data_IF_457181901252
#
_entry.id   IF_457181901252
#
_cell.length_a   1.000
_cell.length_b   1.000
_cell.length_c   1.000
_cell.angle_alpha   90.00
_cell.angle_beta   90.00
_cell.angle_gamma   90.00
#
_symmetry.space_group_name_H-M   'P 1'
#
loop_
_entity.id
_entity.type
_entity.pdbx_description
1 polymer ?
#
# COMPACT_ATOMS: atom_id res chain seq x y z
N UNK A 1 -31.28 -1.40 -13.80
CA UNK A 1 -29.77 -1.23 -13.69
C UNK A 1 -29.05 -1.58 -12.17
N UNK A 2 -28.93 -2.94 -11.96
CA UNK A 2 -28.27 -3.02 -10.97
C UNK A 2 -26.57 -2.95 -10.92
N UNK A 3 -26.04 -3.43 -12.38
CA UNK A 3 -24.42 -3.94 -12.60
C UNK A 3 -24.04 -2.52 -12.41
N UNK A 4 -24.00 -1.45 -12.84
CA UNK A 4 -23.34 -0.02 -12.52
C UNK A 4 -23.25 0.29 -11.44
N UNK A 5 -23.94 0.22 -10.42
CA UNK A 5 -23.95 0.48 -8.86
C UNK A 5 -22.72 -0.24 -8.32
N UNK A 6 -23.02 -1.41 -8.44
CA UNK A 6 -22.05 -2.22 -7.72
C UNK A 6 -20.89 -1.42 -8.41
N UNK A 7 -20.33 -1.58 -9.47
CA UNK A 7 -18.89 -1.42 -9.94
C UNK A 7 -18.82 -0.10 -9.79
N UNK A 8 -19.54 1.21 -9.56
CA UNK A 8 -19.46 2.53 -9.06
C UNK A 8 -18.60 2.09 -7.51
N UNK A 9 -19.49 1.44 -6.65
CA UNK A 9 -19.17 1.23 -5.04
C UNK A 9 -18.05 0.29 -5.09
N UNK A 10 -17.39 -0.24 -5.87
CA UNK A 10 -16.19 -1.35 -6.10
C UNK A 10 -14.99 -0.19 -6.27
N UNK A 11 -15.40 -0.07 -7.39
CA UNK A 11 -14.22 1.38 -7.48
C UNK A 11 -13.84 2.22 -6.57
N UNK A 12 -14.92 2.66 -5.73
CA UNK A 12 -15.15 3.85 -4.67
C UNK A 12 -14.09 3.28 -3.51
N UNK A 13 -15.11 1.89 -3.14
CA UNK A 13 -14.13 1.49 -1.86
C UNK A 13 -12.64 1.08 -2.38
N UNK A 14 -11.57 0.90 -3.88
CA UNK A 14 -10.51 0.51 -4.09
C UNK A 14 -10.21 1.66 -3.91
N UNK A 15 -10.48 3.13 -4.68
CA UNK A 15 -9.84 3.91 -4.60
C UNK A 15 -9.61 4.79 -3.09
N UNK A 16 -10.87 4.47 -2.53
CA UNK A 16 -10.55 4.79 -0.62
C UNK A 16 -9.85 4.09 0.33
N UNK A 17 -9.80 3.29 0.11
CA UNK A 17 -8.57 2.19 0.46
C UNK A 17 -7.40 2.36 0.21
N UNK A 18 -7.05 2.47 -1.05
CA UNK A 18 -5.59 2.71 -1.75
C UNK A 18 -5.12 4.31 -1.17
N UNK A 19 -6.14 5.33 -1.18
CA UNK A 19 -5.82 6.73 -0.46
C UNK A 19 -5.78 6.84 0.63
N UNK A 20 -6.00 5.54 1.87
CA UNK A 20 -5.90 5.59 2.91
C UNK A 20 -4.53 4.64 3.35
N UNK A 21 -4.39 3.41 2.38
CA UNK A 21 -2.61 3.09 2.42
C UNK A 21 -1.24 4.04 1.78
N UNK A 22 -1.91 5.03 1.02
CA UNK A 22 -0.79 5.71 0.66
C UNK A 22 -0.70 6.66 1.78
N UNK A 23 -1.38 7.57 2.46
CA UNK A 23 -1.58 8.17 3.96
C UNK A 23 -0.67 7.32 5.00
N UNK A 24 -1.17 6.42 4.92
CA UNK A 24 0.10 5.51 6.23
C UNK A 24 0.73 4.94 5.20
N UNK A 25 1.29 4.98 4.25
CA UNK A 25 2.89 4.53 3.84
C UNK A 25 3.55 5.86 3.90
N UNK A 26 3.20 6.90 3.72
CA UNK A 26 3.92 8.17 3.90
C UNK A 26 4.18 8.71 5.17
N UNK A 27 3.09 8.40 6.23
CA UNK A 27 3.28 8.62 7.84
C UNK A 27 4.51 7.55 7.67
N UNK A 28 4.16 6.94 7.73
CA UNK A 28 5.50 5.54 8.26
C UNK A 28 7.30 6.42 7.54
N UNK A 29 7.18 6.49 5.65
CA UNK A 29 8.34 7.04 5.30
C UNK A 29 8.45 8.18 5.92
N UNK A 30 8.04 9.50 6.52
CA UNK A 30 7.98 10.31 7.44
C UNK A 30 8.72 10.62 8.80
N UNK A 31 8.36 9.39 9.53
CA UNK A 31 8.52 8.91 10.58
C UNK A 31 9.96 8.42 10.26
N UNK A 32 10.37 7.43 9.64
CA UNK A 32 11.77 6.59 8.96
C UNK A 32 12.64 8.21 8.33
N UNK A 33 12.76 8.77 7.63
CA UNK A 33 13.04 10.05 7.30
C UNK A 33 14.18 10.69 8.20
N UNK A 34 13.85 10.76 9.50
CA UNK A 34 14.84 10.50 10.65
C UNK A 34 16.09 10.11 11.00
N UNK A 35 16.02 9.10 10.17
CA UNK A 35 16.32 7.68 10.06
C UNK A 35 17.36 7.44 8.87
N UNK A 36 16.67 6.94 7.61
CA UNK A 36 16.85 6.71 6.23
C UNK A 36 17.24 8.06 5.26
N UNK A 37 16.66 9.40 5.66
CA UNK A 37 17.02 10.15 4.86
C UNK A 37 15.51 10.75 4.01
N UNK A 38 15.99 11.56 3.19
CA UNK A 38 14.59 11.99 2.42
C UNK A 38 14.14 11.03 1.12
N UNK A 39 14.56 10.02 1.65
CA UNK A 39 13.87 8.77 0.29
C UNK A 39 12.65 8.64 -0.05
N UNK A 40 12.85 8.25 -1.60
CA UNK A 40 11.21 7.46 -1.90
C UNK A 40 11.47 6.24 -1.15
N UNK A 41 9.99 5.49 -1.20
CA UNK A 41 9.51 4.70 -0.72
C UNK A 41 10.28 3.48 -1.35
N UNK A 42 10.37 3.16 -2.55
CA UNK A 42 11.85 2.31 -3.01
C UNK A 42 13.25 2.55 -2.62
N UNK A 43 13.79 3.51 -2.43
CA UNK A 43 14.89 4.14 -1.72
C UNK A 43 14.91 3.91 -0.22
N UNK A 44 14.21 4.27 0.13
CA UNK A 44 13.84 3.41 2.25
C UNK A 44 13.70 2.13 2.18
N UNK A 45 13.00 1.19 1.42
CA UNK A 45 13.04 -0.07 1.43
C UNK A 45 14.51 -0.69 1.76
N UNK A 46 15.22 -0.05 0.05
CA UNK A 46 16.30 -0.43 0.31
C UNK A 46 17.61 -0.39 0.90
N UNK A 47 17.48 0.65 1.49
CA UNK A 47 18.39 1.32 2.57
C UNK A 47 17.86 0.74 3.95
N UNK A 48 16.18 0.67 4.34
CA UNK A 48 16.25 -0.55 5.42
C UNK A 48 16.70 -2.12 4.95
N UNK A 49 17.01 -2.39 3.99
CA UNK A 49 17.02 -3.76 3.65
C UNK A 49 18.71 -3.78 3.75
N UNK A 50 19.67 -2.92 3.72
CA UNK A 50 21.19 -2.55 4.15
C UNK A 50 21.21 -2.24 5.15
N UNK A 51 20.97 -1.88 5.93
CA UNK A 51 21.14 -1.30 7.25
C UNK A 51 20.12 -2.19 8.44
N UNK A 52 19.29 -2.82 8.00
CA UNK A 52 18.42 -3.54 8.67
C UNK A 52 19.39 -4.21 10.26
N UNK A 53 21.11 -4.35 9.43
CA UNK A 53 21.65 -5.01 11.04
C UNK A 53 22.35 -4.16 11.67
N UNK A 54 22.41 -2.91 11.21
CA UNK A 54 23.12 -1.53 11.97
C UNK A 54 22.49 -0.43 12.53
N UNK A 55 21.00 -0.93 12.22
CA UNK A 55 19.90 0.27 12.89
C UNK A 55 19.80 -0.40 14.30
N UNK A 56 19.73 0.46 15.34
CA UNK A 56 19.53 0.00 16.98
C UNK A 56 17.73 -0.46 16.73
N UNK A 57 16.98 -0.93 15.77
CA UNK A 57 16.01 -1.05 16.03
C UNK A 57 15.69 -2.90 16.42
N UNK A 58 14.42 -2.61 16.97
CA UNK A 58 13.72 -4.14 17.03
C UNK A 58 13.72 -4.96 15.43
N UNK A 59 14.62 -6.28 15.57
CA UNK A 59 14.33 -7.02 14.24
C UNK A 59 12.82 -6.91 13.80
N UNK A 60 11.93 -7.25 14.46
CA UNK A 60 10.73 -7.11 13.70
C UNK A 60 10.05 -6.22 13.43
N UNK A 61 10.20 -5.21 14.28
CA UNK A 61 9.68 -3.66 13.96
C UNK A 61 10.68 -3.75 12.38
N UNK A 62 11.49 -3.64 11.91
CA UNK A 62 12.41 -3.74 10.51
C UNK A 62 11.58 -4.35 9.52
N UNK A 63 11.60 -5.78 10.02
CA UNK A 63 10.91 -6.64 9.18
C UNK A 63 9.56 -6.54 8.82
N UNK A 64 8.66 -6.04 9.65
CA UNK A 64 7.55 -5.74 9.74
C UNK A 64 7.26 -3.97 8.31
N UNK A 65 8.09 -3.03 8.85
CA UNK A 65 8.58 -1.78 7.88
C UNK A 65 8.28 -2.44 6.46
N UNK A 66 9.91 -3.34 6.43
CA UNK A 66 9.59 -3.69 4.90
C UNK A 66 9.01 -4.76 4.56
N UNK A 67 7.66 -5.68 4.96
CA UNK A 67 6.77 -5.95 4.77
C UNK A 67 5.57 -4.52 4.18
N UNK A 68 5.37 -4.22 4.56
CA UNK A 68 4.32 -2.98 4.62
C UNK A 68 4.98 -2.06 3.11
N UNK A 69 6.05 -1.34 2.99
CA UNK A 69 6.88 -1.00 2.21
C UNK A 69 6.56 -1.54 0.61
N UNK A 70 7.12 -3.54 0.85
CA UNK A 70 7.20 -3.89 -0.25
C UNK A 70 5.41 -4.60 -0.70
N UNK A 71 4.77 -4.41 0.35
CA UNK A 71 3.46 -4.75 -0.42
C UNK A 71 2.37 -3.65 -0.83
N UNK A 72 2.86 -2.33 -0.09
CA UNK A 72 2.98 -1.07 -1.33
C UNK A 72 3.18 -1.08 -2.58
N UNK A 73 4.50 -1.24 -2.82
CA UNK A 73 5.24 -1.40 -3.77
C UNK A 73 4.49 -2.38 -5.20
N UNK A 74 4.02 -3.60 -4.68
CA UNK A 74 3.36 -4.43 -5.28
C UNK A 74 2.04 -4.13 -5.17
N UNK A 75 1.44 -3.61 -4.42
CA UNK A 75 0.05 -2.91 -4.57
C UNK A 75 -0.44 -1.42 -5.83
N UNK A 76 0.58 -0.71 -6.17
CA UNK A 76 0.81 0.73 -6.35
C UNK A 76 0.32 0.41 -8.27
N UNK A 77 1.03 -0.74 -8.94
CA UNK A 77 1.10 -0.73 -10.09
C UNK A 77 -0.65 -1.47 -10.81
N UNK A 78 -1.10 -2.21 -9.70
CA UNK A 78 -2.28 -2.61 -9.85
C UNK A 78 -3.46 -1.87 -9.82
N UNK A 79 -3.31 -0.61 -8.45
CA UNK A 79 -4.17 0.45 -8.68
C UNK A 79 -3.56 1.21 -9.86
N UNK A 80 -2.33 1.37 -10.31
CA UNK A 80 -2.61 2.02 -11.82
C UNK A 80 -3.12 1.43 -12.84
N UNK A 81 -2.86 0.00 -12.75
CA UNK A 81 -4.41 -0.77 -13.62
C UNK A 81 -5.31 -0.14 -13.98
N UNK A 82 -6.27 -0.53 -12.40
CA UNK A 82 -7.48 -0.07 -12.28
C UNK A 82 -7.87 0.77 -12.83
N UNK A 83 -6.78 2.01 -12.70
CA UNK A 83 -7.19 3.80 -13.10
C UNK A 83 -7.04 3.83 -14.70
N UNK A 84 -6.25 3.35 -15.29
CA UNK A 84 -5.71 3.32 -16.64
C UNK A 84 -6.49 2.48 -17.70
N UNK A 85 -7.67 1.75 -17.56
CA UNK A 85 -8.27 1.31 -18.60
C UNK A 85 -9.76 1.43 -19.23
N UNK A 86 -9.34 1.05 -20.32
CA UNK A 86 -11.15 1.56 -21.40
C UNK A 86 -11.88 0.14 -20.81
N UNK A 87 -13.12 0.91 -20.00
CA UNK A 87 -14.27 0.13 -19.78
C UNK A 87 -14.42 -1.25 -20.28
N UNK A 88 -14.34 -1.70 -21.51
CA UNK A 88 -14.66 -2.63 -22.65
C UNK A 88 -13.57 -3.45 -22.92
N UNK A 89 -13.02 -4.51 -22.91
CA UNK A 89 -11.90 -5.22 -23.54
C UNK A 89 -11.98 -6.80 -22.87
N UNK A 90 -10.84 -7.96 -23.52
CA UNK A 90 -10.84 -8.83 -22.75
C UNK A 90 -9.61 -7.94 -21.77
N UNK A 91 -9.48 -8.99 -20.91
CA UNK A 91 -8.65 -8.24 -19.73
C UNK A 91 -9.05 -6.97 -18.57
N UNK A 92 -10.34 -6.93 -18.57
CA UNK A 92 -11.38 -5.92 -17.82
C UNK A 92 -11.46 -6.69 -16.38
N UNK A 93 -11.26 -5.63 -15.26
CA UNK A 93 -11.48 -6.01 -14.23
C UNK A 93 -13.04 -6.81 -13.78
N UNK A 94 -13.36 -7.48 -13.60
CA UNK A 94 -14.43 -7.76 -12.68
C UNK A 94 -14.80 -7.35 -11.58
N UNK A 95 -16.36 -6.99 -11.00
CA UNK A 95 -16.24 -6.20 -9.68
C UNK A 95 -15.54 -7.29 -8.39
N UNK A 96 -15.83 -8.30 -8.53
CA UNK A 96 -14.76 -9.11 -7.73
C UNK A 96 -13.09 -9.00 -7.80
N UNK A 97 -12.55 -8.50 -8.83
CA UNK A 97 -11.71 -8.76 -8.50
C UNK A 97 -11.53 -7.12 -8.19
N UNK A 98 -12.24 -5.76 -8.24
CA UNK A 98 -11.99 -4.82 -7.66
C UNK A 98 -12.00 -4.90 -6.24
N UNK A 99 -13.02 -5.80 -5.68
CA UNK A 99 -13.39 -5.95 -4.68
C UNK A 99 -12.44 -6.56 -3.95
N UNK A 100 -11.79 -7.45 -4.29
CA UNK A 100 -10.52 -8.23 -3.66
C UNK A 100 -9.25 -7.42 -3.63
N UNK A 101 -9.27 -6.50 -4.71
CA UNK A 101 -8.28 -5.70 -4.71
C UNK A 101 -8.21 -4.33 -3.51
N UNK A 102 -9.51 -3.67 -3.44
CA UNK A 102 -10.18 -3.15 -2.16
C UNK A 102 -9.69 -3.27 -1.04
N UNK A 103 -10.01 -5.12 -0.65
CA UNK A 103 -9.95 -5.31 0.20
C UNK A 103 -8.44 -6.14 0.82
N UNK A 104 -7.06 -5.97 -0.36
CA UNK A 104 -5.68 -6.27 -0.23
C UNK A 104 -5.61 -4.40 0.04
N UNK A 105 -5.42 -3.31 -0.33
CA UNK A 105 -5.14 -2.38 0.41
C UNK A 105 -5.83 -2.38 1.56
N UNK A 106 -7.02 -2.41 2.09
CA UNK A 106 -7.63 -2.14 3.74
C UNK A 106 -6.39 -2.97 4.31
N UNK A 107 -6.05 -4.07 3.87
CA UNK A 107 -5.64 -4.73 5.43
C UNK A 107 -3.75 -4.49 5.19
N UNK A 108 -3.58 -3.89 4.01
CA UNK A 108 -2.27 -2.87 4.02
C UNK A 108 -2.29 -2.21 4.64
N UNK A 109 -2.96 -1.05 4.97
CA UNK A 109 -3.50 0.11 5.51
C UNK A 109 -3.44 -0.19 6.61
N UNK A 110 -4.47 -0.99 7.26
CA UNK A 110 -4.61 -1.71 8.57
C UNK A 110 -3.11 -1.83 9.45
N UNK A 111 -2.16 -2.82 8.32
CA UNK A 111 -1.20 -3.16 8.73
C UNK A 111 -0.10 -1.72 8.69
N UNK A 112 -0.39 -1.23 7.91
CA UNK A 112 0.56 0.07 8.30
C UNK A 112 0.56 0.94 9.46
N UNK A 113 -1.08 1.49 9.79
CA UNK A 113 -1.60 1.86 10.52
C UNK A 113 -0.97 1.18 12.45
N UNK A 114 -0.89 -0.49 12.39
CA UNK A 114 -0.64 -0.93 12.85
C UNK A 114 0.82 -0.68 13.49
N UNK A 115 2.02 -0.63 12.51
CA UNK A 115 2.93 -0.75 12.46
C UNK A 115 3.31 1.02 13.16
N UNK A 116 2.67 2.24 12.88
CA UNK A 116 2.77 3.34 13.36
C UNK A 116 2.40 3.07 14.57
N UNK A 117 1.01 3.26 14.92
CA UNK A 117 0.71 2.83 16.20
C UNK A 117 1.56 2.38 17.44
N UNK A 118 2.16 0.86 17.25
CA UNK A 118 3.33 0.46 18.69
C UNK A 118 4.38 0.79 18.10
N UNK A 119 4.97 1.74 17.08
CA UNK A 119 6.47 1.86 17.36
C UNK A 119 6.84 3.19 16.97
N UNK A 120 6.12 4.20 16.44
CA UNK A 120 6.53 5.38 15.90
C UNK A 120 5.36 6.29 15.91
#
# INVERSE_FOLDING_TARGET
MPADNDLINALGRAIYNFAQLELSVDHVRRKLCGVVGTLSVEGATVALERDAGALPWDGELVARLLRVMRRYQELKPRRDRLLCLPQHGPGVWCVTDILALAHQFEVAGIEANQVLRRYL
#
